data_IF_018028632860
#
_entry.id   IF_018028632860
#
_cell.length_a   1.000
_cell.length_b   1.000
_cell.length_c   1.000
_cell.angle_alpha   90.00
_cell.angle_beta   90.00
_cell.angle_gamma   90.00
#
_symmetry.space_group_name_H-M   'P 1'
#
loop_
_entity.id
_entity.type
_entity.pdbx_description
1 polymer ?
#
# COMPACT_ATOMS: atom_id res chain seq x y z
N UNK A 1 14.75 68.31 4.58
CA UNK A 1 14.98 66.84 3.65
C UNK A 1 16.01 66.51 4.18
N UNK A 2 16.46 65.18 4.76
CA UNK A 2 17.73 64.53 4.66
C UNK A 2 16.72 62.84 5.03
N UNK A 3 17.05 62.34 4.19
CA UNK A 3 17.12 60.91 4.38
C UNK A 3 18.03 59.73 5.25
N UNK A 4 17.46 59.43 5.64
CA UNK A 4 18.21 58.28 6.22
C UNK A 4 18.08 57.27 5.27
N UNK A 5 18.72 56.77 4.57
CA UNK A 5 19.45 55.47 3.96
C UNK A 5 20.08 54.41 4.64
N UNK A 6 19.24 53.32 5.50
CA UNK A 6 19.53 52.19 6.48
C UNK A 6 19.95 51.55 5.03
N UNK A 7 21.00 51.30 5.22
CA UNK A 7 21.88 50.31 4.78
C UNK A 7 21.68 49.07 5.47
N UNK A 8 20.70 47.83 4.60
CA UNK A 8 21.09 46.90 4.89
C UNK A 8 21.93 45.77 4.41
N UNK A 9 22.70 45.13 5.87
CA UNK A 9 23.95 44.47 5.19
C UNK A 9 23.59 43.03 4.45
N UNK A 10 24.36 42.88 3.57
CA UNK A 10 23.97 41.66 2.65
C UNK A 10 23.94 40.29 3.38
N UNK A 11 22.74 39.15 3.04
CA UNK A 11 22.78 38.07 4.13
C UNK A 11 24.25 36.99 4.08
N UNK A 12 24.85 36.84 5.51
CA UNK A 12 25.79 36.01 5.50
C UNK A 12 25.82 34.69 4.90
N UNK A 13 26.31 33.76 4.21
CA UNK A 13 26.17 32.67 3.91
C UNK A 13 26.12 31.47 4.94
N UNK A 14 26.13 31.71 6.13
CA UNK A 14 25.80 30.87 7.28
C UNK A 14 24.46 30.99 6.93
N UNK A 15 23.63 31.94 7.22
CA UNK A 15 22.20 31.96 6.95
C UNK A 15 21.40 31.93 5.97
N UNK A 16 21.64 31.40 4.70
CA UNK A 16 21.21 30.38 3.53
C UNK A 16 21.42 28.94 3.95
N UNK A 17 22.28 28.25 4.33
CA UNK A 17 22.78 26.99 4.43
C UNK A 17 21.77 26.46 5.44
N UNK A 18 21.49 27.81 6.56
CA UNK A 18 20.33 26.86 8.05
C UNK A 18 19.26 27.37 7.15
N UNK A 19 18.91 28.01 7.07
CA UNK A 19 17.51 28.29 5.80
C UNK A 19 16.97 27.41 5.19
N UNK A 20 17.88 26.82 4.16
CA UNK A 20 17.95 25.39 3.09
C UNK A 20 18.26 24.41 4.04
N UNK A 21 18.58 24.22 4.87
CA UNK A 21 18.08 22.92 5.84
C UNK A 21 17.09 22.66 6.70
N UNK A 22 16.84 23.64 7.25
CA UNK A 22 15.37 23.43 7.97
C UNK A 22 13.80 23.67 6.41
N UNK A 23 14.21 24.18 5.41
CA UNK A 23 13.49 24.23 4.32
C UNK A 23 13.25 23.00 3.61
N UNK A 24 14.62 21.93 3.85
CA UNK A 24 14.64 20.46 2.89
C UNK A 24 13.71 19.59 4.42
N UNK A 25 14.21 19.92 5.67
CA UNK A 25 13.80 18.70 6.98
C UNK A 25 12.25 19.24 7.13
N UNK A 26 11.50 20.62 6.70
CA UNK A 26 10.48 20.65 6.75
C UNK A 26 9.50 19.68 5.48
N UNK A 27 10.26 19.80 4.61
CA UNK A 27 9.47 19.48 3.72
C UNK A 27 9.62 17.85 3.59
N UNK A 28 10.55 17.16 4.08
CA UNK A 28 10.74 15.88 4.15
C UNK A 28 9.45 15.79 5.41
N UNK A 29 9.71 16.14 5.75
CA UNK A 29 8.47 16.05 7.70
C UNK A 29 6.98 15.74 6.66
N UNK A 30 6.58 17.07 5.75
CA UNK A 30 5.67 17.53 5.20
C UNK A 30 5.46 15.98 4.42
N UNK A 31 5.94 16.02 3.34
CA UNK A 31 5.93 14.67 2.82
C UNK A 31 5.88 13.43 3.48
N UNK A 32 6.62 12.88 4.56
CA UNK A 32 6.38 11.73 5.58
C UNK A 32 4.76 12.11 5.67
N UNK A 33 3.92 12.92 6.39
CA UNK A 33 3.15 13.36 6.76
C UNK A 33 1.68 12.57 5.47
N UNK A 34 2.20 13.66 4.24
CA UNK A 34 1.29 13.59 3.22
C UNK A 34 1.34 11.52 2.91
N UNK A 35 2.44 11.14 2.83
CA UNK A 35 2.29 9.59 2.07
C UNK A 35 2.08 8.70 3.12
N UNK A 36 2.28 9.40 4.57
CA UNK A 36 2.08 8.38 5.75
C UNK A 36 0.55 7.40 5.44
N UNK A 37 -0.17 7.86 4.97
CA UNK A 37 -1.68 7.15 5.00
C UNK A 37 -1.57 6.04 3.90
N UNK A 38 -0.81 6.37 3.28
CA UNK A 38 -0.59 5.51 1.71
C UNK A 38 0.82 5.02 1.46
N UNK A 39 1.61 5.27 2.28
CA UNK A 39 3.32 4.56 2.18
C UNK A 39 3.61 2.40 2.07
N UNK A 40 1.99 2.42 2.92
CA UNK A 40 2.84 1.18 3.23
C UNK A 40 1.82 0.70 2.09
N UNK A 41 0.45 0.82 1.84
CA UNK A 41 -0.26 -0.08 0.76
C UNK A 41 0.15 0.30 -0.19
N UNK A 42 1.44 1.19 -0.48
CA UNK A 42 2.31 2.19 -1.69
C UNK A 42 3.25 0.88 -2.10
N UNK A 43 3.88 0.57 -0.42
CA UNK A 43 4.97 -0.49 -0.37
C UNK A 43 4.54 -1.92 -0.85
N UNK A 44 3.81 -2.47 -0.09
CA UNK A 44 3.02 -3.96 0.13
C UNK A 44 1.83 -3.93 -1.44
N UNK A 45 1.46 -3.39 -1.53
CA UNK A 45 0.73 -3.92 -2.96
C UNK A 45 1.26 -3.82 -4.18
N UNK A 46 2.11 -2.98 -4.31
CA UNK A 46 2.83 -1.85 -5.78
C UNK A 46 3.98 -2.33 -5.65
N UNK A 47 4.57 -1.46 -4.83
CA UNK A 47 6.10 -1.89 -4.71
C UNK A 47 7.01 -3.17 -5.00
N UNK A 48 6.67 -4.18 -4.13
CA UNK A 48 6.93 -5.60 -3.67
C UNK A 48 6.85 -6.56 -4.28
N UNK A 49 5.54 -6.46 -5.16
CA UNK A 49 4.72 -7.75 -6.17
C UNK A 49 5.47 -6.88 -7.18
N UNK A 50 5.65 -5.81 -7.34
CA UNK A 50 6.06 -5.32 -9.35
C UNK A 50 7.82 -5.72 -9.02
N UNK A 51 8.52 -5.57 -8.16
CA UNK A 51 9.49 -6.32 -7.84
C UNK A 51 9.99 -7.25 -8.00
N UNK A 52 9.23 -8.35 -7.22
CA UNK A 52 9.24 -9.58 -7.42
C UNK A 52 9.13 -10.66 -8.78
N UNK A 53 8.20 -9.52 -9.57
CA UNK A 53 7.44 -10.29 -10.66
C UNK A 53 8.78 -9.88 -12.01
N UNK A 54 9.56 -8.56 -11.20
CA UNK A 54 10.93 -8.40 -12.33
C UNK A 54 11.82 -9.30 -11.62
N UNK A 55 11.95 -9.59 -10.61
CA UNK A 55 13.28 -10.57 -10.34
C UNK A 55 13.21 -12.18 -10.35
N UNK A 56 11.70 -12.47 -11.08
CA UNK A 56 11.09 -13.83 -11.31
C UNK A 56 11.64 -14.06 -13.44
N UNK A 57 12.39 -13.13 -13.71
CA UNK A 57 12.67 -12.59 -14.80
C UNK A 57 13.26 -13.89 -15.29
N UNK A 58 12.81 -15.36 -15.50
CA UNK A 58 13.28 -16.17 -15.89
C UNK A 58 13.05 -17.71 -15.62
N UNK A 59 12.13 -17.78 -14.75
CA UNK A 59 11.04 -18.68 -14.24
C UNK A 59 10.15 -19.06 -14.61
N UNK A 60 9.09 -19.38 -15.58
CA UNK A 60 7.56 -19.34 -15.55
C UNK A 60 6.63 -19.38 -14.38
N UNK A 61 7.31 -21.05 -14.02
CA UNK A 61 6.68 -21.23 -12.93
C UNK A 61 5.87 -19.67 -11.76
N UNK A 62 7.28 -19.81 -11.33
CA UNK A 62 7.26 -18.72 -10.24
C UNK A 62 6.89 -17.45 -10.68
N UNK A 63 7.11 -16.42 -11.98
CA UNK A 63 6.27 -15.98 -12.36
C UNK A 63 4.61 -15.67 -12.86
N UNK A 64 4.10 -17.15 -12.90
CA UNK A 64 2.85 -16.87 -13.26
C UNK A 64 1.93 -17.01 -12.17
N UNK A 65 2.50 -17.64 -10.78
CA UNK A 65 2.26 -17.52 -9.11
C UNK A 65 2.27 -15.94 -9.04
N UNK A 66 3.27 -15.31 -8.82
CA UNK A 66 3.77 -13.85 -8.20
C UNK A 66 2.50 -12.95 -9.27
N UNK A 67 2.26 -13.18 -10.31
CA UNK A 67 1.41 -12.49 -10.90
C UNK A 67 -0.25 -12.67 -10.47
N UNK A 68 -0.29 -13.68 -10.59
CA UNK A 68 -1.83 -14.20 -9.95
C UNK A 68 -1.85 -13.84 -8.70
N UNK A 69 -0.88 -13.81 -7.59
CA UNK A 69 -1.46 -13.59 -6.30
C UNK A 69 -1.63 -12.01 -6.31
N UNK A 70 -0.25 -11.31 -7.15
CA UNK A 70 -0.63 -9.58 -7.36
C UNK A 70 -1.87 -9.57 -7.86
N UNK A 71 -2.29 -9.72 -8.70
CA UNK A 71 -3.75 -9.68 -9.56
C UNK A 71 -4.85 -10.26 -7.79
N UNK A 72 -4.91 -10.98 -7.32
CA UNK A 72 -5.77 -11.03 -6.40
C UNK A 72 -5.71 -10.20 -5.08
N UNK A 73 -4.82 -9.50 -4.81
CA UNK A 73 -4.24 -8.84 -4.03
C UNK A 73 -4.85 -6.80 -4.51
N UNK A 74 -4.37 -7.07 -5.79
CA UNK A 74 -4.81 -6.01 -5.76
C UNK A 74 -6.52 -5.52 -6.59
N UNK A 75 -7.26 -6.36 -6.79
CA UNK A 75 -8.55 -6.57 -6.92
C UNK A 75 -8.97 -6.27 -5.51
N UNK A 76 -8.37 -7.27 -4.42
CA UNK A 76 -8.89 -6.44 -3.17
C UNK A 76 -8.76 -5.20 -2.83
N UNK A 77 -7.43 -5.13 -3.06
CA UNK A 77 -7.12 -3.40 -2.59
C UNK A 77 -8.04 -2.54 -3.64
N UNK A 78 -8.53 -2.47 -4.84
CA UNK A 78 -9.02 -1.84 -5.37
C UNK A 78 -10.72 -1.79 -4.73
N UNK A 79 -11.13 -3.01 -4.77
CA UNK A 79 -12.46 -3.20 -3.75
C UNK A 79 -12.63 -2.27 -2.67
N UNK A 80 -11.64 -2.56 -1.43
CA UNK A 80 -11.62 -2.01 -0.67
C UNK A 80 -11.78 -0.23 -0.67
N UNK A 81 -10.95 -0.08 -1.98
CA UNK A 81 -10.71 1.90 -2.59
C UNK A 81 -12.46 2.50 -2.67
N UNK A 82 -12.81 1.27 -3.56
CA UNK A 82 -14.20 1.95 -3.93
C UNK A 82 -15.70 1.40 -3.17
N UNK A 83 -15.27 0.90 -1.96
CA UNK A 83 -16.18 1.01 -0.88
C UNK A 83 -16.14 1.95 0.10
N UNK A 84 -14.55 2.20 1.36
CA UNK A 84 -14.29 3.04 1.22
C UNK A 84 -14.43 4.65 1.21
N UNK A 85 -14.45 5.06 0.09
CA UNK A 85 -14.68 6.27 -1.29
C UNK A 85 -16.11 6.44 -1.54
N UNK A 86 -16.67 5.04 -1.37
CA UNK A 86 -18.59 5.50 -1.18
C UNK A 86 -18.56 6.05 -0.25
N UNK A 87 -18.10 5.61 0.92
CA UNK A 87 -18.68 6.27 2.59
C UNK A 87 -18.25 7.19 3.10
N UNK A 88 -17.04 7.68 2.14
CA UNK A 88 -16.43 9.01 2.54
C UNK A 88 -17.41 9.96 1.78
N UNK A 89 -17.67 9.69 0.10
CA UNK A 89 -18.67 10.46 -0.61
C UNK A 89 -19.86 10.17 0.30
N UNK A 90 -20.87 9.74 0.68
CA UNK A 90 -21.93 9.53 1.49
C UNK A 90 -21.52 10.10 2.72
N UNK A 91 -20.51 10.16 3.77
CA UNK A 91 -20.28 11.01 4.34
C UNK A 91 -20.31 12.99 4.39
N UNK A 92 -19.48 12.79 2.97
CA UNK A 92 -19.44 14.25 2.59
C UNK A 92 -20.88 15.03 2.47
N UNK A 93 -21.41 14.24 1.44
CA UNK A 93 -22.70 15.08 1.18
C UNK A 93 -23.60 14.93 2.14
N UNK A 94 -23.47 14.31 3.16
CA UNK A 94 -24.25 14.36 4.31
C UNK A 94 -24.05 15.16 5.28
N UNK A 95 -22.72 15.87 5.40
CA UNK A 95 -22.14 17.08 5.79
C UNK A 95 -22.27 18.27 5.13
N UNK A 96 -22.30 18.23 3.73
CA UNK A 96 -22.78 19.55 3.29
C UNK A 96 -23.89 19.92 3.51
N UNK A 97 -24.51 19.36 3.91
CA UNK A 97 -26.30 19.71 4.61
C UNK A 97 -26.05 20.63 5.37
N UNK A 98 -24.94 20.16 6.10
CA UNK A 98 -24.76 21.37 7.52
C UNK A 98 -24.39 22.86 7.33
N UNK A 99 -23.89 23.05 6.18
CA UNK A 99 -23.17 24.45 5.79
C UNK A 99 -24.18 25.44 5.63
N UNK A 100 -25.29 25.31 5.90
CA UNK A 100 -27.06 26.00 6.30
C UNK A 100 -26.78 26.95 7.18
N UNK A 101 -25.83 27.11 7.87
CA UNK A 101 -25.61 27.60 9.10
C UNK A 101 -24.87 29.17 8.74
N UNK A 102 -25.90 30.32 9.31
CA UNK A 102 -25.49 31.38 8.72
C UNK A 102 -24.04 31.69 9.21
N UNK A 103 -23.21 32.00 8.12
CA UNK A 103 -21.47 32.25 8.39
C UNK A 103 -20.80 30.84 8.57
N UNK A 104 -20.24 30.16 7.43
CA UNK A 104 -19.53 29.25 7.35
C UNK A 104 -17.98 29.85 7.30
N UNK A 105 -17.04 28.70 8.15
CA UNK A 105 -15.89 29.19 7.66
C UNK A 105 -15.26 28.32 6.39
N UNK A 106 -15.50 29.27 5.56
CA UNK A 106 -15.14 28.56 3.91
C UNK A 106 -14.11 27.53 3.76
N UNK A 107 -13.02 27.50 4.81
CA UNK A 107 -12.47 25.75 4.54
C UNK A 107 -13.00 25.20 5.10
N UNK A 108 -13.97 24.73 5.61
CA UNK A 108 -14.42 23.20 5.97
C UNK A 108 -15.28 22.54 4.43
N UNK A 109 -15.80 24.02 4.04
CA UNK A 109 -16.78 23.81 3.22
C UNK A 109 -15.39 23.22 2.03
N UNK A 110 -14.52 24.00 1.67
CA UNK A 110 -13.63 23.72 0.55
C UNK A 110 -12.70 22.28 0.94
N UNK A 111 -12.57 21.91 2.14
CA UNK A 111 -11.81 20.70 2.39
C UNK A 111 -13.30 19.61 1.98
N UNK A 112 -14.31 20.00 2.77
CA UNK A 112 -15.14 18.56 2.42
C UNK A 112 -15.34 18.65 0.59
N UNK A 113 -15.35 19.74 -0.01
CA UNK A 113 -15.29 19.17 -1.63
C UNK A 113 -14.42 18.72 -1.98
N UNK A 114 -13.21 19.18 -1.43
CA UNK A 114 -12.33 18.32 -1.65
C UNK A 114 -12.05 17.20 -1.37
N UNK A 115 -12.51 16.39 -0.69
CA UNK A 115 -12.98 15.20 -0.15
C UNK A 115 -14.22 14.42 -1.31
N UNK A 116 -14.99 15.75 -1.47
CA UNK A 116 -15.87 15.30 -2.55
C UNK A 116 -15.10 14.40 -3.82
N UNK A 117 -14.43 15.73 -4.21
CA UNK A 117 -13.91 15.46 -5.72
C UNK A 117 -12.71 14.42 -5.56
N UNK A 118 -12.06 14.20 -4.31
CA UNK A 118 -11.34 12.84 -4.51
C UNK A 118 -11.85 11.49 -4.31
N UNK A 119 -12.99 11.43 -3.76
CA UNK A 119 -13.55 9.99 -3.39
C UNK A 119 -14.02 10.03 -4.95
N UNK A 120 -15.06 10.70 -5.48
CA UNK A 120 -14.87 10.60 -6.80
C UNK A 120 -13.99 9.99 -7.65
N UNK A 121 -12.80 10.78 -7.86
CA UNK A 121 -11.69 10.42 -8.77
C UNK A 121 -11.10 9.53 -8.20
N UNK A 122 -11.10 8.56 -7.08
CA UNK A 122 -10.47 7.02 -6.54
C UNK A 122 -11.64 6.38 -6.72
N UNK A 123 -13.13 6.39 -7.14
CA UNK A 123 -14.11 4.91 -7.62
C UNK A 123 -13.58 4.97 -8.86
N UNK A 124 -13.44 6.41 -9.59
CA UNK A 124 -13.50 6.29 -11.32
C UNK A 124 -12.17 5.54 -11.39
N UNK A 125 -11.29 5.82 -10.81
CA UNK A 125 -10.10 5.42 -11.54
C UNK A 125 -9.85 3.77 -10.96
N UNK A 126 -10.57 3.69 -9.55
CA UNK A 126 -10.32 2.02 -9.19
C UNK A 126 -11.57 1.33 -9.72
N UNK A 127 -12.13 2.16 -10.87
CA UNK A 127 -13.23 0.96 -11.71
C UNK A 127 -12.21 1.07 -12.75
N UNK A 128 -11.70 1.93 -13.62
CA UNK A 128 -10.74 2.02 -15.00
C UNK A 128 -9.80 0.73 -14.84
N UNK A 129 -8.88 0.59 -13.36
CA UNK A 129 -7.53 -0.09 -12.98
C UNK A 129 -8.20 -1.33 -13.32
N UNK A 130 -9.57 -2.07 -12.41
CA UNK A 130 -10.34 -2.95 -12.33
C UNK A 130 -10.11 -3.54 -13.54
N UNK A 131 -11.20 -2.57 -14.49
CA UNK A 131 -11.40 -2.51 -15.71
C UNK A 131 -10.15 -3.72 -16.89
N UNK A 132 -8.79 -3.11 -16.72
CA UNK A 132 -7.58 -2.91 -16.83
C UNK A 132 -7.00 -4.53 -16.52
N UNK A 133 -7.79 -4.98 -15.58
CA UNK A 133 -6.85 -5.82 -14.33
C UNK A 133 -8.14 -7.01 -15.07
N UNK A 134 -9.31 -6.60 -15.28
CA UNK A 134 -9.85 -8.07 -15.64
C UNK A 134 -9.97 -8.23 -17.65
N UNK A 135 -8.68 -7.65 -17.97
CA UNK A 135 -8.31 -7.91 -19.15
C UNK A 135 -7.53 -9.16 -18.86
N UNK A 136 -6.79 -9.20 -17.69
CA UNK A 136 -5.70 -10.17 -17.56
C UNK A 136 -6.12 -11.61 -16.81
N UNK A 137 -6.33 -12.35 -17.93
CA UNK A 137 -6.80 -14.27 -17.28
C UNK A 137 -6.50 -14.67 -16.27
N UNK A 138 -7.91 -15.25 -15.88
CA UNK A 138 -8.37 -15.70 -14.75
C UNK A 138 -7.39 -16.65 -13.83
N UNK A 139 -7.44 -16.45 -12.65
CA UNK A 139 -6.44 -17.78 -11.56
C UNK A 139 -6.67 -18.78 -12.44
N UNK A 140 -7.49 -19.34 -12.69
CA UNK A 140 -7.64 -20.61 -12.90
C UNK A 140 -7.29 -20.63 -14.44
N UNK A 141 -7.17 -19.41 -15.42
CA UNK A 141 -6.38 -19.50 -16.71
C UNK A 141 -4.93 -19.49 -16.57
N UNK A 142 -4.49 -18.45 -15.64
CA UNK A 142 -2.79 -18.59 -15.50
C UNK A 142 -2.38 -19.60 -15.00
N UNK A 143 -2.25 -20.90 -15.49
CA UNK A 143 -1.82 -22.08 -15.54
C UNK A 143 -0.85 -22.27 -16.09
N UNK A 144 0.22 -23.27 -15.85
CA UNK A 144 1.52 -23.60 -17.13
C UNK A 144 1.33 -23.50 -18.15
N UNK A 145 0.20 -23.61 -18.89
CA UNK A 145 -0.19 -24.11 -20.09
C UNK A 145 -0.38 -22.70 -20.82
N UNK A 146 -0.21 -21.50 -20.43
CA UNK A 146 -0.62 -20.33 -20.78
C UNK A 146 0.33 -20.02 -21.99
N UNK A 147 -0.33 -19.20 -23.05
CA UNK A 147 0.87 -18.83 -24.18
C UNK A 147 1.90 -17.94 -23.71
N UNK A 148 2.82 -18.46 -24.20
CA UNK A 148 3.87 -17.11 -24.26
C UNK A 148 3.31 -15.76 -24.41
N UNK A 149 2.63 -15.27 -25.82
CA UNK A 149 2.61 -13.87 -26.04
C UNK A 149 1.64 -13.73 -24.74
N UNK A 150 0.61 -14.60 -24.19
CA UNK A 150 -0.28 -13.62 -23.32
C UNK A 150 0.27 -14.01 -22.19
N UNK A 151 1.37 -14.53 -21.69
CA UNK A 151 2.21 -13.87 -20.38
C UNK A 151 2.72 -12.74 -20.67
N UNK A 152 3.66 -12.39 -22.05
CA UNK A 152 4.18 -11.29 -22.46
C UNK A 152 3.20 -10.40 -22.66
N UNK A 153 2.32 -10.29 -22.70
CA UNK A 153 1.10 -9.60 -22.99
C UNK A 153 0.83 -8.57 -21.66
N UNK A 154 0.66 -9.71 -20.53
CA UNK A 154 0.35 -9.50 -19.11
C UNK A 154 1.57 -9.08 -18.59
N UNK A 155 2.40 -9.36 -18.73
CA UNK A 155 3.66 -8.37 -18.05
C UNK A 155 3.40 -7.45 -18.74
N UNK A 156 3.60 -7.05 -20.13
CA UNK A 156 3.61 -5.67 -20.98
C UNK A 156 2.61 -5.05 -20.13
N UNK A 157 1.61 -5.02 -19.36
CA UNK A 157 0.30 -4.44 -19.19
C UNK A 157 0.50 -3.98 -17.49
N UNK A 158 1.12 -4.87 -16.54
CA UNK A 158 1.92 -4.77 -15.39
C UNK A 158 2.79 -4.34 -15.16
N UNK A 159 4.09 -4.45 -16.29
CA UNK A 159 5.66 -3.83 -15.62
C UNK A 159 5.96 -2.39 -16.90
N UNK A 160 4.82 -2.44 -17.40
CA UNK A 160 5.17 -1.41 -19.15
C UNK A 160 6.39 -1.71 -19.44
N UNK A 161 7.09 -2.69 -19.70
CA UNK A 161 8.67 -3.31 -20.20
C UNK A 161 9.55 -2.04 -20.55
N UNK A 162 10.41 -1.70 -19.64
CA UNK A 162 11.74 -0.91 -20.56
C UNK A 162 12.95 -1.56 -19.69
N UNK A 163 13.90 -1.96 -20.31
CA UNK A 163 14.98 -2.68 -19.52
C UNK A 163 16.01 -1.75 -18.42
N UNK A 164 15.70 -0.14 -18.35
CA UNK A 164 15.94 0.76 -17.32
C UNK A 164 14.92 1.50 -16.77
N UNK A 165 14.71 1.20 -15.70
CA UNK A 165 13.83 1.83 -14.71
C UNK A 165 13.90 3.78 -15.02
N UNK A 166 13.28 4.01 -16.11
CA UNK A 166 12.94 5.66 -16.62
C UNK A 166 11.56 6.38 -15.92
N UNK A 167 11.44 7.32 -16.36
CA UNK A 167 10.12 7.85 -16.10
C UNK A 167 8.82 7.37 -16.40
N UNK A 168 8.79 6.31 -17.04
CA UNK A 168 7.63 5.45 -17.49
C UNK A 168 7.34 4.36 -16.26
N UNK A 169 8.39 4.19 -15.71
CA UNK A 169 8.25 2.85 -14.26
C UNK A 169 7.60 3.62 -12.91
N UNK A 170 8.28 4.71 -12.84
CA UNK A 170 7.57 5.89 -11.98
C UNK A 170 5.94 6.23 -12.30
N UNK A 171 5.67 6.62 -13.47
CA UNK A 171 4.49 6.58 -13.63
C UNK A 171 3.34 5.57 -13.82
N UNK A 172 3.86 4.73 -14.44
CA UNK A 172 3.05 3.23 -13.78
C UNK A 172 2.83 2.94 -12.58
N UNK A 173 4.02 3.05 -11.27
CA UNK A 173 3.65 2.81 -10.44
C UNK A 173 2.66 3.87 -9.65
N UNK A 174 2.65 5.16 -9.69
CA UNK A 174 1.85 6.55 -9.94
C UNK A 174 0.19 5.81 -10.37
N UNK A 175 -0.28 5.42 -11.42
CA UNK A 175 -1.01 4.76 -11.35
C UNK A 175 -1.83 3.67 -11.04
N UNK A 176 -0.91 2.67 -10.76
CA UNK A 176 -1.21 1.60 -9.82
C UNK A 176 -1.56 2.18 -8.61
N UNK A 177 -1.17 3.38 -8.35
CA UNK A 177 -1.67 3.61 -6.62
C UNK A 177 -2.52 4.48 -6.58
N UNK A 178 -2.70 5.43 -7.74
CA UNK A 178 -3.52 6.49 -7.38
C UNK A 178 -4.67 6.51 -7.06
N UNK A 179 -5.75 5.14 -7.14
CA UNK A 179 -7.19 5.23 -6.21
C UNK A 179 -6.89 5.34 -4.89
N UNK A 180 -5.74 4.81 -4.26
CA UNK A 180 -5.42 4.03 -2.71
C UNK A 180 -4.96 5.91 -2.22
N UNK A 181 -3.92 6.24 -3.09
CA UNK A 181 -3.76 7.19 -2.61
C UNK A 181 -4.89 8.48 -2.49
N UNK A 182 -5.88 9.01 -3.65
CA UNK A 182 -6.88 9.98 -3.88
C UNK A 182 -7.85 9.49 -2.69
N UNK A 183 -7.98 7.63 -2.57
CA UNK A 183 -9.00 7.77 -1.28
C UNK A 183 -8.50 8.10 0.13
N UNK A 184 -7.10 8.12 0.13
CA UNK A 184 -6.76 8.61 1.44
C UNK A 184 -6.89 10.16 1.57
N UNK A 185 -6.50 10.55 0.46
CA UNK A 185 -6.13 12.24 0.62
C UNK A 185 -8.33 12.40 0.61
N UNK A 186 -8.93 12.21 0.41
CA UNK A 186 -10.46 11.95 0.37
C UNK A 186 -10.64 12.17 2.46
N UNK A 187 -10.37 10.90 2.70
CA UNK A 187 -10.17 10.75 4.05
C UNK A 187 -9.74 11.77 4.85
N UNK A 188 -8.31 11.61 4.69
CA UNK A 188 -7.79 13.44 5.09
C UNK A 188 -8.25 14.63 5.58
N UNK A 189 -8.91 15.26 4.04
CA UNK A 189 -9.66 16.03 3.58
C UNK A 189 -11.04 16.61 4.90
N UNK A 190 -11.53 14.90 4.77
CA UNK A 190 -12.87 15.05 5.17
C UNK A 190 -12.65 15.31 6.59
N UNK A 191 -11.81 14.46 7.58
CA UNK A 191 -11.21 14.31 8.90
C UNK A 191 -11.13 16.19 9.16
N UNK A 192 -10.29 16.70 8.34
CA UNK A 192 -9.74 18.12 8.58
C UNK A 192 -11.09 19.23 8.42
N UNK A 193 -11.59 18.71 6.98
CA UNK A 193 -12.82 19.85 7.34
C UNK A 193 -14.10 19.63 8.66
N UNK A 194 -14.11 18.52 9.07
CA UNK A 194 -14.85 18.09 10.20
C UNK A 194 -14.19 18.59 11.46
N UNK A 195 -13.08 18.43 11.72
CA UNK A 195 -12.22 19.35 12.61
C UNK A 195 -12.29 20.45 12.27
N UNK A 196 -12.12 21.47 11.40
CA UNK A 196 -12.09 22.79 11.54
C UNK A 196 -13.94 23.41 11.74
N UNK A 197 -15.08 22.25 11.04
CA UNK A 197 -15.96 22.74 11.26
C UNK A 197 -16.56 22.53 12.74
N UNK A 198 -16.22 21.33 13.50
CA UNK A 198 -16.20 21.59 15.30
C UNK A 198 -16.01 22.47 15.94
N UNK A 199 -14.46 22.82 15.43
CA UNK A 199 -13.60 24.02 16.22
C UNK A 199 -13.90 25.19 15.54
N UNK A 200 -14.88 25.57 14.57
CA UNK A 200 -15.59 26.74 14.99
C UNK A 200 -15.79 27.90 16.06
N UNK A 201 -16.25 27.45 17.02
CA UNK A 201 -16.79 28.26 17.96
C UNK A 201 -14.90 28.72 18.58
N UNK A 202 -13.99 28.29 18.67
CA UNK A 202 -13.05 28.40 19.30
C UNK A 202 -12.42 29.51 18.19
N UNK A 203 -12.19 29.06 16.72
CA UNK A 203 -12.03 30.05 15.58
C UNK A 203 -12.34 31.24 15.73
N UNK A 204 -14.02 31.47 15.73
CA UNK A 204 -14.81 32.98 16.49
C UNK A 204 -14.53 33.49 17.48
N UNK A 205 -14.50 32.80 18.57
CA UNK A 205 -14.21 33.75 20.17
C UNK A 205 -15.48 33.50 20.17
N UNK A 206 -16.83 32.54 20.23
CA UNK A 206 -17.60 32.99 20.26
C UNK A 206 -17.69 32.40 22.07
N UNK A 207 -19.00 32.97 23.01
CA UNK A 207 -19.12 32.66 24.08
C UNK A 207 -19.28 31.88 24.49
N UNK A 208 -18.68 31.34 25.56
CA UNK A 208 -18.49 30.36 26.49
C UNK A 208 -19.52 29.42 26.30
N UNK A 209 -19.80 28.28 25.52
CA UNK A 209 -21.24 27.53 25.80
C UNK A 209 -20.77 25.91 24.96
N UNK A 210 -22.03 25.08 24.96
CA UNK A 210 -22.08 23.98 24.86
C UNK A 210 -21.74 23.55 23.55
N UNK A 211 -21.43 24.16 22.41
CA UNK A 211 -20.76 24.16 21.18
C UNK A 211 -18.95 24.00 21.69
N UNK A 212 -18.16 24.79 22.37
CA UNK A 212 -17.34 24.54 22.71
C UNK A 212 -16.68 23.67 23.75
N UNK A 213 -17.80 23.11 24.31
CA UNK A 213 -17.40 21.67 25.00
C UNK A 213 -17.68 19.96 24.20
N UNK A 214 -18.83 20.32 23.79
CA UNK A 214 -18.45 19.37 22.26
C UNK A 214 -17.41 19.86 21.30
N UNK A 215 -16.68 20.71 21.04
CA UNK A 215 -15.46 20.45 20.33
C UNK A 215 -14.15 20.44 21.01
N UNK A 216 -14.44 20.35 22.60
CA UNK A 216 -13.16 19.90 23.32
C UNK A 216 -13.36 18.15 23.30
N UNK A 217 -14.97 17.84 23.60
CA UNK A 217 -14.55 16.08 23.99
C UNK A 217 -14.18 15.59 22.27
N UNK A 218 -14.84 16.25 20.90
CA UNK A 218 -14.38 15.72 19.69
C UNK A 218 -12.83 15.74 19.79
N UNK A 219 -12.41 16.86 20.60
CA UNK A 219 -10.30 16.77 20.15
C UNK A 219 -10.30 15.94 21.06
N UNK A 220 -10.63 15.41 22.26
CA UNK A 220 -9.89 14.76 22.69
C UNK A 220 -10.30 13.02 22.18
N UNK A 221 -11.50 12.80 21.85
CA UNK A 221 -11.40 11.78 21.16
C UNK A 221 -10.74 11.64 20.12
N UNK A 222 -10.77 12.35 18.78
CA UNK A 222 -9.83 12.63 18.05
C UNK A 222 -8.62 12.17 18.15
N UNK A 223 -7.95 12.43 19.37
CA UNK A 223 -6.39 12.66 19.51
C UNK A 223 -6.09 11.47 19.82
N UNK A 224 -7.25 11.02 20.45
CA UNK A 224 -6.79 9.51 21.44
C UNK A 224 -6.97 8.24 19.81
N UNK A 225 -7.87 8.73 18.98
CA UNK A 225 -7.65 7.80 17.31
C UNK A 225 -6.45 8.66 16.96
N UNK A 226 -5.83 9.46 16.76
CA UNK A 226 -4.79 9.57 16.08
C UNK A 226 -3.51 8.96 16.57
N UNK A 227 -3.42 8.85 18.54
CA UNK A 227 -2.12 8.81 18.63
C UNK A 227 -2.23 6.81 18.49
N UNK A 228 -3.93 6.15 18.52
CA UNK A 228 -3.46 5.02 17.86
C UNK A 228 -3.41 4.54 16.46
N UNK A 229 -3.39 5.22 15.94
CA UNK A 229 -3.18 5.22 14.42
C UNK A 229 -1.87 5.68 14.37
N UNK A 230 -0.97 6.32 15.18
CA UNK A 230 0.32 6.64 15.26
C UNK A 230 0.79 5.65 15.58
N UNK A 231 0.19 5.05 16.33
CA UNK A 231 1.05 3.84 17.37
C UNK A 231 1.14 2.62 16.27
N UNK A 232 0.21 2.25 15.84
CA UNK A 232 -0.47 0.87 14.77
C UNK A 232 0.71 1.24 13.43
N UNK A 233 1.03 2.45 12.94
CA UNK A 233 1.77 2.81 12.22
C UNK A 233 3.19 2.67 12.46
N UNK A 234 3.27 3.33 13.14
CA UNK A 234 4.95 2.87 13.84
C UNK A 234 5.07 0.87 14.96
N UNK A 235 3.95 -0.12 14.97
CA UNK A 235 4.61 -0.97 15.14
C UNK A 235 4.19 -2.03 14.01
N UNK A 236 3.84 -1.77 12.80
CA UNK A 236 3.97 -2.05 11.24
C UNK A 236 5.67 -1.62 11.18
N UNK A 237 5.67 -0.43 11.25
CA UNK A 237 6.79 0.11 10.66
C UNK A 237 8.18 -0.79 11.28
N UNK A 238 8.16 -0.89 12.67
CA UNK A 238 8.87 -1.46 13.49
C UNK A 238 8.60 -3.40 13.47
N UNK A 239 7.86 -3.98 12.86
CA UNK A 239 7.65 -4.85 12.89
C UNK A 239 8.41 -5.96 11.13
N UNK A 240 8.39 -4.15 9.87
CA UNK A 240 8.75 -5.00 8.74
C UNK A 240 9.85 -4.61 8.82
N UNK A 241 10.81 -3.86 9.63
CA UNK A 241 12.14 -3.33 9.80
C UNK A 241 12.52 -4.76 10.65
N UNK A 242 11.76 -5.43 11.75
CA UNK A 242 12.78 -6.67 12.63
C UNK A 242 12.70 -7.74 11.43
N UNK A 243 11.64 -7.75 10.59
CA UNK A 243 11.59 -8.59 9.46
C UNK A 243 12.80 -8.79 8.07
N UNK A 244 12.56 -7.60 8.15
CA UNK A 244 14.21 -7.25 6.69
C UNK A 244 15.52 -7.99 7.93
N UNK A 245 15.82 -7.18 8.91
CA UNK A 245 16.90 -8.03 10.34
C UNK A 245 17.07 -9.46 10.01
N UNK A 246 15.85 -10.21 10.32
CA UNK A 246 15.94 -11.53 10.43
C UNK A 246 16.19 -12.17 9.31
N UNK A 247 15.53 -11.68 7.92
CA UNK A 247 15.69 -12.40 6.79
C UNK A 247 17.37 -11.51 6.33
N UNK A 248 17.67 -11.13 6.69
CA UNK A 248 19.09 -10.35 6.61
C UNK A 248 20.09 -11.27 7.12
N UNK A 249 20.18 -11.61 8.34
CA UNK A 249 20.86 -12.37 9.17
C UNK A 249 21.21 -13.98 8.88
N UNK A 250 19.44 -14.45 8.44
CA UNK A 250 19.50 -15.52 7.95
C UNK A 250 20.53 -15.96 6.45
N UNK A 251 20.53 -15.10 5.52
CA UNK A 251 21.36 -15.02 4.67
C UNK A 251 23.08 -14.53 5.31
N UNK A 252 23.11 -14.15 6.30
CA UNK A 252 24.73 -14.36 6.05
C UNK A 252 24.79 -15.14 6.78
N UNK A 253 23.52 -16.12 7.93
CA UNK A 253 24.64 -16.99 8.37
C UNK A 253 24.41 -18.11 6.82
N UNK A 254 23.60 -18.09 5.89
CA UNK A 254 23.70 -19.36 5.24
C UNK A 254 25.11 -19.03 4.40
N UNK A 255 25.56 -18.01 4.23
CA UNK A 255 26.08 -17.74 2.90
C UNK A 255 28.15 -18.10 3.57
N UNK A 256 28.14 -17.89 4.98
CA UNK A 256 28.95 -17.96 6.31
C UNK A 256 29.37 -20.00 5.75
N UNK A 257 27.90 -20.40 6.16
CA UNK A 257 27.99 -22.01 6.28
C UNK A 257 28.36 -22.62 4.33
N UNK A 258 28.10 -21.61 3.72
CA UNK A 258 29.00 -22.00 2.16
C UNK A 258 29.91 -22.31 1.88
N UNK A 259 30.81 -20.88 2.52
CA UNK A 259 32.35 -20.95 2.53
C UNK A 259 32.72 -21.39 3.21
N UNK A 260 32.60 -21.67 4.56
CA UNK A 260 33.10 -22.89 4.87
C UNK A 260 32.92 -24.31 4.92
N UNK A 261 32.40 -24.85 3.32
CA UNK A 261 32.22 -26.21 2.80
C UNK A 261 33.12 -26.11 1.95
N UNK A 262 33.14 -24.75 0.85
CA UNK A 262 34.38 -24.61 0.38
C UNK A 262 35.60 -24.58 -0.08
N UNK A 263 35.82 -24.43 1.86
CA UNK A 263 37.28 -24.49 2.29
C UNK A 263 37.46 -25.86 2.52
N UNK A 264 36.96 -26.78 3.03
CA UNK A 264 37.35 -28.24 3.08
C UNK A 264 37.08 -28.79 2.19
N UNK A 265 36.53 -28.50 0.57
CA UNK A 265 36.46 -28.98 -0.45
C UNK A 265 37.99 -28.74 -1.33
N UNK A 266 38.76 -27.54 -0.92
CA UNK A 266 40.11 -27.93 -1.61
C UNK A 266 41.00 -28.28 -1.02
N UNK A 267 41.15 -29.23 0.17
CA UNK A 267 41.99 -29.80 0.51
C UNK A 267 42.15 -31.53 -0.17
N UNK A 268 41.43 -31.68 -1.29
CA UNK A 268 41.86 -32.92 -1.66
C UNK A 268 42.87 -32.85 -3.00
N UNK A 269 44.64 -32.92 -3.00
CA UNK A 269 45.83 -33.29 -3.86
C UNK A 269 44.85 -35.06 -4.32
N UNK A 270 45.00 -34.42 -5.81
CA UNK A 270 44.83 -35.53 -6.77
C UNK A 270 46.23 -36.75 -6.78
N UNK A 271 46.25 -38.15 -6.09
CA UNK A 271 47.06 -39.57 -6.14
C UNK A 271 46.25 -40.54 -6.78
N UNK A 272 47.19 -40.67 -7.75
CA UNK A 272 46.97 -41.76 -9.18
C UNK A 272 46.19 -43.01 -8.91
N UNK A 273 45.41 -43.46 -9.75
CA UNK A 273 44.70 -44.98 -10.14
C UNK A 273 44.97 -45.65 -9.50
N UNK A 274 43.59 -46.23 -9.83
CA UNK A 274 43.52 -47.71 -10.30
C UNK A 274 42.49 -48.46 -10.03
N UNK A 275 41.72 -48.24 -11.67
CA UNK A 275 40.38 -49.50 -12.14
C UNK A 275 39.64 -50.43 -10.65
N UNK A 276 38.43 -50.07 -10.63
CA UNK A 276 37.17 -51.65 -10.55
C UNK A 276 36.30 -51.01 -10.64
N UNK A 277 35.52 -51.39 -11.84
CA UNK A 277 33.93 -52.02 -11.69
C UNK A 277 33.83 -52.33 -10.66
N UNK A 278 32.21 -51.84 -10.37
CA UNK A 278 30.76 -52.37 -9.80
C UNK A 278 29.56 -51.48 -10.08
N UNK A 279 28.71 -51.86 -10.54
CA UNK A 279 26.92 -51.31 -10.72
C UNK A 279 26.88 -51.17 -9.05
N UNK A 280 25.73 -50.21 -8.77
CA UNK A 280 24.39 -50.54 -7.71
C UNK A 280 24.00 -49.53 -7.98
N UNK A 281 22.57 -49.06 -8.22
CA UNK A 281 21.21 -48.87 -7.96
C UNK A 281 21.27 -47.86 -6.82
N UNK A 282 20.36 -46.02 -7.07
CA UNK A 282 19.89 -46.12 -6.93
C UNK A 282 18.98 -46.19 -5.35
N UNK A 283 19.38 -44.83 -4.65
CA UNK A 283 18.00 -43.74 -3.30
C UNK A 283 18.61 -42.91 -3.26
N UNK A 284 17.63 -42.36 -3.90
CA UNK A 284 17.91 -40.53 -3.59
C UNK A 284 16.96 -40.36 -2.13
N UNK A 285 17.62 -39.80 -0.93
CA UNK A 285 16.42 -39.13 -0.04
C UNK A 285 16.28 -37.79 -0.13
N UNK A 286 15.34 -38.21 -1.14
CA UNK A 286 14.04 -36.93 -1.14
C UNK A 286 13.48 -36.46 0.15
N UNK A 287 12.95 -35.35 0.50
CA UNK A 287 11.80 -34.64 1.86
C UNK A 287 11.74 -35.25 2.86
N UNK A 288 12.04 -34.87 3.81
CA UNK A 288 11.35 -34.48 5.29
C UNK A 288 12.04 -33.50 5.92
N UNK A 289 11.35 -31.77 5.33
CA UNK A 289 11.02 -30.97 6.85
C UNK A 289 10.07 -29.96 5.90
N UNK A 290 9.03 -30.61 5.80
CA UNK A 290 7.26 -29.78 5.54
C UNK A 290 6.56 -30.69 6.30
N UNK A 291 6.35 -30.59 7.72
CA UNK A 291 5.30 -31.58 8.94
C UNK A 291 5.24 -30.43 9.44
N UNK A 292 4.25 -29.59 9.67
CA UNK A 292 3.37 -28.30 10.65
C UNK A 292 2.39 -27.83 11.04
N UNK A 293 1.55 -28.85 10.40
CA UNK A 293 0.44 -28.27 10.48
C UNK A 293 -0.10 -28.42 11.73
N UNK A 294 -1.10 -26.83 12.06
CA UNK A 294 -1.72 -27.04 13.33
C UNK A 294 -2.95 -25.86 12.68
N UNK A 295 -4.16 -26.37 12.52
CA UNK A 295 -5.47 -25.84 13.37
C UNK A 295 -6.60 -26.68 12.03
N UNK A 296 -6.66 -28.10 12.32
CA UNK A 296 -8.09 -28.51 12.00
C UNK A 296 -8.89 -28.71 13.05
N UNK A 297 -9.86 -28.17 13.40
CA UNK A 297 -11.22 -28.31 14.13
C UNK A 297 -12.38 -28.52 13.80
N UNK A 298 -12.94 -29.27 12.97
CA UNK A 298 -14.41 -29.85 13.12
C UNK A 298 -15.08 -29.14 12.02
N UNK A 299 -15.32 -30.48 11.02
CA UNK A 299 -16.23 -30.93 10.39
C UNK A 299 -17.84 -30.95 11.25
N UNK A 300 -18.55 -30.71 10.89
CA UNK A 300 -20.66 -31.11 11.52
C UNK A 300 -21.41 -30.49 9.89
N UNK A 301 -21.47 -31.77 9.62
CA UNK A 301 -22.41 -32.09 8.78
C UNK A 301 -23.39 -31.81 8.98
N UNK A 302 -24.85 -31.53 7.74
CA UNK A 302 -26.09 -31.85 7.77
C UNK A 302 -27.04 -31.35 6.89
N UNK A 303 -26.94 -32.33 5.89
CA UNK A 303 -27.45 -32.30 4.45
C UNK A 303 -29.14 -32.24 5.03
N UNK A 304 -29.95 -31.40 4.20
CA UNK A 304 -31.69 -31.08 4.26
C UNK A 304 -32.01 -30.44 2.98
N UNK A 305 -32.36 -31.17 2.62
CA UNK A 305 -34.01 -31.11 0.92
C UNK A 305 -34.25 -30.22 0.57
N UNK A 306 -34.89 -29.49 -0.60
CA UNK A 306 -36.29 -29.60 -1.08
C UNK A 306 -36.99 -28.30 -0.63
N UNK A 307 -37.00 -27.30 -2.10
CA UNK A 307 -38.66 -27.49 -2.06
C UNK A 307 -38.96 -25.86 -3.05
N UNK A 308 -39.52 -25.81 -4.01
CA UNK A 308 -40.15 -25.30 -4.23
C UNK A 308 -40.53 -23.46 -4.71
N UNK A 309 -40.74 -23.68 -6.08
CA UNK A 309 -41.54 -22.89 -7.01
C UNK A 309 -41.70 -21.76 -6.23
N UNK A 310 -41.69 -20.27 -6.91
CA UNK A 310 -42.97 -19.29 -7.16
C UNK A 310 -42.62 -18.22 -8.46
N UNK A 311 -43.35 -18.11 -9.04
CA UNK A 311 -43.63 -17.47 -10.31
C UNK A 311 -44.32 -15.97 -9.60
N UNK A 312 -44.09 -14.77 -9.97
CA UNK A 312 -44.60 -13.75 -10.15
C UNK A 312 -44.01 -12.36 -10.71
N UNK A 313 -44.32 -11.94 -12.13
CA UNK A 313 -45.15 -10.92 -12.57
C UNK A 313 -45.65 -10.09 -11.74
N UNK A 314 -45.29 -8.56 -12.11
CA UNK A 314 -46.64 -7.63 -12.67
C UNK A 314 -45.46 -6.33 -12.07
N UNK A 315 -44.80 -5.74 -13.16
CA UNK A 315 -45.84 -4.26 -13.65
C UNK A 315 -45.85 -3.59 -12.88
N UNK A 316 -45.00 -2.27 -12.57
CA UNK A 316 -45.61 -1.03 -13.10
C UNK A 316 -44.17 0.21 -13.06
#
# INVERSE_FOLDING_TARGET
MADRAQTQAPPTSKNVKHSTRWIVFLTEVILIIFTAPYRRTFKLYTWKPIREIRAADGDRTVLVAKIRDWKTDKYAELQSVQVAASFCTGATLATISWSTVPNPIWLADALWFSSLICSVWGIITSIQIKSILDDIPDKDQLNERLSELELKRTKRVILRYKKRPGVGHWIMLFLWQFPSMTMSYAWCTFLSGLTVYVCTPFIRRDEWGNHHKIAIMYLIVGSIGFCTYLFSTCFVFAGEKELQRSVNTTRINTNDMESGVDLLSTSKKPSDATNRRRSSEIVDPVENLQSGGLFDVTKGSRDGEESGNSKRQLLY
#
